data_IF_332876392271
#
_entry.id   IF_332876392271
#
_cell.length_a   1.000
_cell.length_b   1.000
_cell.length_c   1.000
_cell.angle_alpha   90.00
_cell.angle_beta   90.00
_cell.angle_gamma   90.00
#
_symmetry.space_group_name_H-M   'P 1'
#
loop_
_entity.id
_entity.type
_entity.pdbx_description
1 polymer ?
#
# COMPACT_ATOMS: atom_id res chain seq x y z
N UNK A 1 1.01 16.31 -0.28
CA UNK A 1 1.27 15.32 1.09
C UNK A 1 0.28 13.99 0.97
N UNK A 2 0.80 12.82 0.89
CA UNK A 2 -0.05 11.61 1.13
C UNK A 2 -0.47 11.53 2.69
N UNK A 3 -1.95 11.86 2.34
CA UNK A 3 -2.80 11.81 3.71
C UNK A 3 -3.54 10.09 4.15
N UNK A 4 -3.12 9.34 3.03
CA UNK A 4 -3.39 7.96 3.33
C UNK A 4 -2.61 7.37 4.98
N UNK A 5 -3.79 6.83 5.51
CA UNK A 5 -2.86 6.57 7.13
C UNK A 5 -2.56 4.94 7.28
N UNK A 6 -2.70 4.45 6.02
CA UNK A 6 -2.56 2.93 5.38
C UNK A 6 -3.10 1.77 6.59
N UNK A 7 -4.43 2.23 7.25
CA UNK A 7 -4.87 1.35 8.37
C UNK A 7 -5.85 0.23 7.48
N UNK A 8 -6.36 0.48 6.64
CA UNK A 8 -7.10 -0.95 6.18
C UNK A 8 -5.82 -1.81 5.14
N UNK A 9 -5.21 -2.77 5.00
CA UNK A 9 -4.51 -3.93 4.75
C UNK A 9 -4.90 -4.77 4.12
N UNK A 10 -4.54 -4.84 2.88
CA UNK A 10 -4.80 -6.59 2.63
C UNK A 10 -3.45 -7.29 2.40
N UNK A 11 -3.18 -8.69 2.89
CA UNK A 11 -1.92 -9.62 3.12
C UNK A 11 -2.40 -9.98 1.31
N UNK A 12 -0.90 -9.82 0.73
CA UNK A 12 -0.80 -10.28 -0.45
C UNK A 12 0.05 -11.34 -0.83
N UNK A 13 0.81 -11.60 0.12
CA UNK A 13 1.44 -13.09 0.38
C UNK A 13 3.29 -12.38 0.95
N UNK A 14 4.13 -13.55 0.91
CA UNK A 14 5.42 -13.65 1.49
C UNK A 14 6.77 -14.24 0.45
N UNK A 15 7.19 -13.37 0.73
CA UNK A 15 8.43 -13.95 -0.25
C UNK A 15 9.56 -14.35 0.37
N UNK A 16 9.77 -15.83 0.00
CA UNK A 16 11.34 -16.01 0.89
C UNK A 16 12.73 -15.49 0.70
N UNK A 17 13.51 -15.31 1.57
CA UNK A 17 14.60 -14.56 1.27
C UNK A 17 15.89 -15.04 2.21
N UNK A 18 17.43 -14.82 1.99
CA UNK A 18 17.89 -16.22 2.72
C UNK A 18 18.22 -15.26 4.25
N UNK A 19 17.38 -14.02 4.47
CA UNK A 19 17.19 -13.85 6.25
C UNK A 19 15.90 -13.89 6.44
N UNK A 20 14.85 -14.70 5.98
CA UNK A 20 13.57 -14.49 6.43
C UNK A 20 12.53 -14.56 5.32
N UNK A 21 10.86 -13.90 5.58
CA UNK A 21 10.38 -13.93 4.62
C UNK A 21 10.05 -11.87 4.47
N UNK A 22 10.01 -11.66 3.37
CA UNK A 22 9.41 -10.13 3.15
C UNK A 22 7.50 -10.72 2.87
N UNK A 23 7.18 -9.50 3.53
CA UNK A 23 5.90 -9.66 3.81
C UNK A 23 5.41 -8.21 2.83
N UNK A 24 4.34 -8.65 2.11
CA UNK A 24 3.59 -7.41 1.15
C UNK A 24 2.29 -7.58 1.57
N UNK A 25 1.69 -5.97 1.80
CA UNK A 25 0.41 -5.54 1.86
C UNK A 25 -0.21 -4.67 1.00
N UNK A 26 -1.67 -4.63 0.51
CA UNK A 26 -1.64 -3.59 -0.21
C UNK A 26 -2.64 -2.67 0.35
N UNK A 27 -2.56 -1.40 0.45
CA UNK A 27 -3.64 -0.36 1.08
C UNK A 27 -4.88 -0.20 0.06
N UNK A 28 -6.01 -0.90 0.79
CA UNK A 28 -7.13 -0.52 0.37
C UNK A 28 -7.62 0.52 -0.23
N UNK A 29 -6.99 1.61 0.42
CA UNK A 29 -7.77 3.08 0.13
C UNK A 29 -6.65 3.44 -0.69
N UNK A 30 -5.73 3.90 -0.59
CA UNK A 30 -4.70 4.09 -2.02
C UNK A 30 -4.19 3.60 -3.01
N UNK A 31 -4.32 2.11 -2.67
CA UNK A 31 -3.53 1.08 -3.51
C UNK A 31 -2.33 0.80 -3.11
N UNK A 32 -1.68 1.91 -2.58
CA UNK A 32 0.28 1.35 -2.12
C UNK A 32 0.34 0.10 -1.65
N UNK A 33 1.57 -0.21 -1.96
CA UNK A 33 2.06 -1.58 -1.72
C UNK A 33 2.77 -1.13 -0.52
N UNK A 34 2.86 -1.95 0.76
CA UNK A 34 3.82 -2.06 2.12
C UNK A 34 4.35 -3.05 1.48
N UNK A 35 5.80 -2.74 2.07
CA UNK A 35 6.70 -4.24 2.45
C UNK A 35 7.24 -4.33 3.40
N UNK A 36 7.06 -5.11 4.41
CA UNK A 36 7.80 -5.49 5.32
C UNK A 36 8.52 -6.26 5.51
N UNK A 37 10.05 -6.13 5.61
CA UNK A 37 11.19 -6.88 5.43
C UNK A 37 11.12 -7.80 6.94
N UNK A 38 12.44 -9.31 6.83
CA UNK A 38 12.14 -9.60 7.77
C UNK A 38 12.94 -9.31 9.25
N UNK A 39 13.37 -8.03 8.90
CA UNK A 39 14.29 -7.32 9.84
C UNK A 39 13.33 -5.97 10.56
N UNK A 40 11.98 -5.85 10.15
CA UNK A 40 10.80 -5.09 10.40
C UNK A 40 10.89 -3.68 9.72
N UNK A 41 11.70 -3.42 8.96
CA UNK A 41 11.64 -2.16 8.24
C UNK A 41 10.48 -2.59 7.22
N UNK A 42 9.86 -1.33 7.16
CA UNK A 42 8.42 -0.89 6.05
C UNK A 42 8.77 0.11 5.02
N UNK A 43 8.86 -0.68 3.85
CA UNK A 43 8.97 0.73 2.57
C UNK A 43 7.10 0.42 2.21
N UNK A 44 7.09 1.44 1.60
CA UNK A 44 6.11 1.86 0.62
C UNK A 44 6.38 1.94 -1.08
N UNK A 45 5.79 1.79 -1.58
CA UNK A 45 5.77 1.20 -3.19
C UNK A 45 4.44 1.62 -3.75
N UNK A 46 4.45 3.01 -4.87
CA UNK A 46 3.66 3.63 -5.06
C UNK A 46 2.61 4.34 -4.64
N UNK A 47 1.17 3.92 -5.00
CA UNK A 47 -0.21 4.71 -4.10
C UNK A 47 -0.46 5.95 -4.79
N UNK A 48 -1.39 6.19 -4.60
CA UNK A 48 -2.34 7.31 -5.41
C UNK A 48 -2.27 8.34 -4.30
N UNK A 49 -2.04 9.67 -4.90
CA UNK A 49 -3.06 10.97 -4.22
C UNK A 49 -3.49 11.15 -3.89
N UNK A 50 -4.23 11.44 -2.80
CA UNK A 50 -5.92 11.98 -2.08
C UNK A 50 -6.23 12.70 -3.37
N UNK A 51 -5.32 13.44 -3.92
CA UNK A 51 -6.31 14.44 -4.66
C UNK A 51 -6.39 13.16 -6.06
N UNK A 52 -5.83 12.45 -6.52
CA UNK A 52 -6.44 11.73 -8.04
C UNK A 52 -7.49 10.59 -7.34
N UNK A 53 -7.35 10.60 -6.51
CA UNK A 53 -8.74 9.63 -6.02
C UNK A 53 -9.84 10.29 -5.60
N UNK A 54 -9.84 11.65 -5.10
CA UNK A 54 -11.19 12.64 -5.32
C UNK A 54 -11.38 12.69 -6.95
N UNK A 55 -10.68 13.05 -8.04
CA UNK A 55 -10.96 12.91 -9.19
C UNK A 55 -11.89 11.95 -9.24
N UNK A 56 -11.05 10.83 -9.56
CA UNK A 56 -11.32 9.76 -9.50
C UNK A 56 -12.80 9.37 -9.33
N UNK A 57 -13.34 9.39 -7.61
CA UNK A 57 -14.65 9.24 -7.62
C UNK A 57 -15.89 10.27 -8.19
N UNK A 58 -15.20 11.66 -8.43
CA UNK A 58 -16.11 12.59 -8.91
C UNK A 58 -16.41 11.98 -10.38
N UNK A 59 -15.46 11.42 -11.04
CA UNK A 59 -15.19 11.17 -12.03
C UNK A 59 -16.98 9.81 -12.33
N UNK A 60 -16.61 8.99 -11.49
CA UNK A 60 -17.90 7.95 -11.09
C UNK A 60 -19.37 7.76 -11.27
N UNK A 61 -19.51 9.26 -10.56
CA UNK A 61 -20.73 10.11 -10.00
C UNK A 61 -21.40 11.10 -11.95
N UNK A 62 -20.47 10.82 -12.32
CA UNK A 62 -21.03 11.93 -13.84
C UNK A 62 -21.42 11.18 -14.62
#
# INVERSE_FOLDING_TARGET
MDMCNHEKLEYLGGEKTDGGFNQYFRCLECGAVIVITPRGTAFKIGGRSVEEIRILAMKMIL
#
